data_IF_441436767499
#
_entry.id   IF_441436767499
#
_cell.length_a   1.000
_cell.length_b   1.000
_cell.length_c   1.000
_cell.angle_alpha   90.00
_cell.angle_beta   90.00
_cell.angle_gamma   90.00
#
_symmetry.space_group_name_H-M   'P 1'
#
loop_
_entity.id
_entity.type
_entity.pdbx_description
1 polymer ?
#
# COMPACT_ATOMS: atom_id res chain seq x y z
N UNK A 1 33.09 -25.14 19.31
CA UNK A 1 33.55 -23.44 20.04
C UNK A 1 33.73 -22.85 18.88
N UNK A 2 33.03 -22.08 18.78
CA UNK A 2 32.47 -20.38 17.44
C UNK A 2 31.07 -20.19 17.70
N UNK A 3 31.48 -19.04 18.86
CA UNK A 3 29.93 -18.05 19.17
C UNK A 3 30.37 -17.04 19.97
N UNK A 4 31.27 -16.29 19.59
CA UNK A 4 31.06 -14.79 19.57
C UNK A 4 32.03 -13.76 19.03
N UNK A 5 30.89 -13.16 17.90
CA UNK A 5 31.62 -11.96 17.29
C UNK A 5 30.51 -11.28 16.61
N UNK A 6 29.49 -10.83 16.96
CA UNK A 6 28.65 -10.07 16.49
C UNK A 6 28.01 -9.11 17.10
N UNK A 7 29.03 -7.87 17.27
CA UNK A 7 29.09 -6.96 18.72
C UNK A 7 29.42 -5.40 18.34
N UNK A 8 29.04 -5.13 17.15
CA UNK A 8 29.38 -3.93 17.45
C UNK A 8 28.64 -3.24 15.34
N UNK A 9 27.43 -3.04 15.26
CA UNK A 9 27.28 -2.42 14.14
C UNK A 9 27.35 -0.98 14.60
N UNK A 10 28.54 -0.31 13.61
CA UNK A 10 29.47 0.96 13.69
C UNK A 10 28.18 2.04 13.34
N UNK A 11 28.05 3.35 14.12
CA UNK A 11 27.40 4.31 14.10
C UNK A 11 27.46 4.83 12.86
N UNK A 12 28.56 4.93 11.79
CA UNK A 12 28.24 5.04 10.49
C UNK A 12 27.43 3.56 9.66
N UNK A 13 27.10 2.10 10.32
CA UNK A 13 26.59 1.13 9.16
C UNK A 13 24.79 1.68 9.58
N UNK A 14 24.79 2.09 10.89
CA UNK A 14 23.07 2.56 11.43
C UNK A 14 23.17 4.05 10.54
N UNK A 15 23.62 4.73 10.49
CA UNK A 15 23.68 6.24 9.65
C UNK A 15 23.58 5.83 7.78
N UNK A 16 23.94 4.48 7.48
CA UNK A 16 23.76 4.05 5.96
C UNK A 16 22.45 3.62 5.78
N UNK A 17 22.03 2.60 7.03
CA UNK A 17 20.96 1.97 6.67
C UNK A 17 19.37 2.86 7.24
N UNK A 18 19.90 3.88 7.28
CA UNK A 18 19.22 5.33 7.46
C UNK A 18 18.89 6.45 6.57
N UNK A 19 20.13 6.12 5.45
CA UNK A 19 20.21 6.68 4.18
C UNK A 19 18.89 6.94 3.42
N UNK A 20 18.01 7.90 2.70
CA UNK A 20 17.07 7.19 1.66
C UNK A 20 17.55 6.55 0.50
N UNK A 21 17.09 5.27 0.21
CA UNK A 21 17.59 4.65 -0.68
C UNK A 21 17.17 5.27 -2.03
N UNK A 22 18.46 6.11 -2.93
CA UNK A 22 18.06 6.94 -4.00
C UNK A 22 18.34 6.12 -5.06
N UNK A 23 17.08 7.06 -6.07
CA UNK A 23 16.65 6.78 -7.20
C UNK A 23 18.19 6.28 -8.43
N UNK A 24 18.08 5.27 -8.68
CA UNK A 24 19.10 4.71 -9.71
C UNK A 24 19.16 5.91 -10.85
N UNK A 25 19.84 6.65 -10.82
CA UNK A 25 20.37 7.72 -11.84
C UNK A 25 21.46 7.12 -12.12
N UNK A 26 21.66 6.35 -13.85
CA UNK A 26 22.72 5.90 -14.15
C UNK A 26 23.72 6.77 -13.96
N UNK A 27 24.92 6.39 -14.09
CA UNK A 27 26.42 7.09 -14.32
C UNK A 27 26.42 7.59 -15.97
N UNK A 28 26.42 9.29 -16.08
CA UNK A 28 27.44 10.03 -17.34
C UNK A 28 27.40 10.74 -17.35
N UNK A 29 29.04 11.01 -17.28
CA UNK A 29 29.34 12.56 -17.86
C UNK A 29 30.17 12.85 -16.38
N UNK A 30 31.76 12.74 -16.41
CA UNK A 30 32.73 13.55 -15.53
C UNK A 30 32.86 14.59 -16.24
N UNK A 31 32.86 15.64 -16.60
CA UNK A 31 33.94 16.71 -15.93
C UNK A 31 34.32 18.37 -14.77
N UNK A 32 35.50 18.09 -14.56
CA UNK A 32 35.98 18.83 -13.84
C UNK A 32 35.65 20.67 -13.76
N UNK A 33 35.00 21.38 -12.15
CA UNK A 33 36.54 22.26 -12.39
C UNK A 33 36.08 22.56 -10.76
N UNK A 34 37.21 23.09 -10.04
CA UNK A 34 37.39 23.70 -8.73
C UNK A 34 37.50 24.84 -8.68
N UNK A 35 37.07 25.88 -7.72
CA UNK A 35 37.73 26.72 -7.06
C UNK A 35 36.38 27.31 -5.85
N UNK A 36 37.22 28.20 -4.84
CA UNK A 36 36.15 28.76 -3.99
C UNK A 36 35.87 28.65 -2.58
N UNK A 37 37.10 29.13 -1.67
CA UNK A 37 37.04 28.80 -0.52
C UNK A 37 36.46 30.09 0.28
N UNK A 38 35.79 30.05 0.93
CA UNK A 38 34.61 31.28 1.84
C UNK A 38 33.80 30.71 3.49
N UNK A 39 34.20 31.37 4.13
CA UNK A 39 33.74 31.16 5.39
C UNK A 39 32.46 30.89 5.37
N UNK A 40 31.51 30.27 6.28
CA UNK A 40 29.80 30.49 6.74
C UNK A 40 29.57 28.86 7.12
N UNK A 41 30.36 28.21 7.63
CA UNK A 41 30.18 26.38 8.16
C UNK A 41 28.80 26.26 9.69
N UNK A 42 27.75 26.82 9.26
CA UNK A 42 26.86 26.33 10.18
C UNK A 42 25.30 26.39 9.86
N UNK A 43 24.80 26.10 8.40
CA UNK A 43 23.71 26.00 8.39
C UNK A 43 23.14 24.17 8.00
N UNK A 44 24.62 23.56 7.73
CA UNK A 44 24.64 22.18 7.29
C UNK A 44 24.41 21.24 8.26
N UNK A 45 24.38 21.47 9.73
CA UNK A 45 23.51 20.31 10.44
C UNK A 45 22.42 20.57 10.87
N UNK A 46 21.78 22.01 10.87
CA UNK A 46 20.37 22.64 11.09
C UNK A 46 19.36 22.09 10.00
N UNK A 47 20.00 21.87 8.14
CA UNK A 47 19.37 21.58 7.41
C UNK A 47 19.15 19.84 6.97
N UNK A 48 20.60 19.40 7.95
CA UNK A 48 20.28 17.69 7.82
C UNK A 48 19.63 17.64 8.93
N UNK A 49 19.17 17.99 10.35
CA UNK A 49 17.87 17.61 11.03
C UNK A 49 16.73 17.90 10.26
N UNK A 50 16.98 19.20 9.85
CA UNK A 50 15.77 19.30 8.45
C UNK A 50 15.23 18.52 8.23
N UNK A 51 16.20 17.68 7.56
CA UNK A 51 16.17 16.76 6.44
C UNK A 51 15.69 15.71 6.97
N UNK A 52 16.35 14.95 7.91
CA UNK A 52 16.14 13.73 8.51
C UNK A 52 14.39 14.23 9.23
N UNK A 53 13.86 15.08 9.94
CA UNK A 53 12.46 15.61 10.18
C UNK A 53 11.73 15.43 8.72
N UNK A 54 12.47 16.25 7.86
CA UNK A 54 11.27 16.32 6.51
C UNK A 54 11.37 14.95 5.70
N UNK A 55 12.07 13.92 5.87
CA UNK A 55 12.48 12.50 5.52
C UNK A 55 12.09 11.47 6.36
N UNK A 56 11.55 11.94 8.01
CA UNK A 56 11.03 11.41 8.53
C UNK A 56 9.51 11.64 8.19
N UNK A 57 9.38 12.53 6.98
CA UNK A 57 8.56 12.28 5.65
C UNK A 57 7.05 12.17 5.70
N UNK A 58 6.51 13.35 6.53
CA UNK A 58 4.55 13.10 6.04
C UNK A 58 4.23 11.77 5.77
N UNK A 59 4.43 10.80 6.69
CA UNK A 59 3.53 9.34 6.57
C UNK A 59 2.29 9.54 6.09
N UNK A 60 2.16 9.22 5.13
CA UNK A 60 0.94 9.44 3.99
C UNK A 60 -0.05 8.00 4.56
N UNK A 61 -1.65 8.81 4.48
CA UNK A 61 -2.47 7.52 4.65
C UNK A 61 -2.59 6.18 3.91
N UNK A 62 -2.04 6.08 2.73
CA UNK A 62 -1.65 4.64 1.88
C UNK A 62 -0.47 4.28 2.48
N UNK A 63 0.85 5.14 3.38
CA UNK A 63 1.78 4.50 4.04
C UNK A 63 1.27 3.18 4.59
N UNK A 64 0.14 3.31 5.41
CA UNK A 64 -0.29 2.52 6.15
C UNK A 64 -1.15 1.78 5.67
N UNK A 65 -1.23 1.38 4.45
CA UNK A 65 -2.41 0.17 3.96
C UNK A 65 -1.35 -0.95 4.05
N UNK A 66 -2.23 -2.29 4.02
CA UNK A 66 -1.29 -3.49 3.86
C UNK A 66 -0.39 -3.94 2.49
N UNK A 67 -0.75 -3.53 1.62
CA UNK A 67 -0.45 -3.94 -0.32
C UNK A 67 0.80 -2.75 -0.42
N UNK A 68 0.92 -1.82 0.37
CA UNK A 68 2.43 -0.77 -0.32
C UNK A 68 3.28 -1.34 0.27
N UNK A 69 3.31 -2.25 1.23
CA UNK A 69 4.88 -2.99 1.49
C UNK A 69 5.23 -4.23 0.83
N UNK A 70 3.98 -4.64 0.06
CA UNK A 70 4.26 -6.31 -0.51
C UNK A 70 5.15 -6.04 -2.37
N UNK A 71 5.28 -4.69 -2.26
CA UNK A 71 5.85 -4.13 -3.47
C UNK A 71 7.50 -4.20 -3.43
N UNK A 72 8.15 -4.06 -2.09
CA UNK A 72 9.38 -3.86 -1.68
C UNK A 72 10.18 -4.82 -1.54
N UNK A 73 11.21 -5.36 -1.42
CA UNK A 73 12.23 -6.76 -0.62
C UNK A 73 11.56 -6.42 0.75
N UNK A 74 11.82 -7.50 1.45
CA UNK A 74 11.76 -8.01 2.77
C UNK A 74 13.34 -7.86 3.07
N UNK A 75 13.75 -6.59 4.45
CA UNK A 75 14.24 -6.20 5.30
C UNK A 75 14.19 -6.76 6.32
N UNK A 76 14.85 -7.48 7.37
CA UNK A 76 14.61 -8.55 8.64
C UNK A 76 13.97 -7.49 9.61
N UNK A 77 12.71 -7.11 9.56
CA UNK A 77 12.24 -6.29 10.63
C UNK A 77 12.86 -6.71 11.70
N UNK A 78 13.71 -7.60 12.79
CA UNK A 78 14.12 -7.20 13.93
C UNK A 78 15.54 -6.20 13.86
N UNK A 79 16.15 -6.54 12.60
CA UNK A 79 17.63 -5.26 12.23
C UNK A 79 16.75 -4.01 12.83
N UNK A 80 15.70 -3.74 12.01
CA UNK A 80 15.20 -2.18 12.53
C UNK A 80 14.58 -1.92 13.85
N UNK A 81 14.17 -2.96 14.15
CA UNK A 81 13.69 -3.01 15.29
C UNK A 81 14.29 -3.07 16.55
N UNK A 82 15.89 -3.50 16.64
CA UNK A 82 16.75 -3.47 17.07
C UNK A 82 17.68 -1.91 17.09
N UNK A 83 17.67 -1.51 15.59
CA UNK A 83 17.95 -0.13 15.23
C UNK A 83 17.43 0.97 16.22
N UNK A 84 15.73 0.82 15.78
CA UNK A 84 15.06 1.97 16.52
C UNK A 84 14.83 2.13 18.35
N UNK A 85 15.39 0.38 18.53
CA UNK A 85 15.46 0.54 20.45
C UNK A 85 16.96 1.21 20.65
N UNK A 86 18.01 1.04 19.56
CA UNK A 86 19.15 2.18 20.06
C UNK A 86 19.00 2.98 19.69
N UNK A 87 18.38 3.16 19.01
CA UNK A 87 18.28 4.99 18.48
C UNK A 87 17.40 5.93 19.86
N UNK A 88 16.81 5.38 20.17
CA UNK A 88 15.83 5.61 21.06
C UNK A 88 16.96 5.31 22.73
N UNK A 89 17.66 4.43 22.80
CA UNK A 89 18.51 4.69 24.38
C UNK A 89 19.26 5.76 24.07
N UNK A 90 20.22 5.81 22.56
CA UNK A 90 21.29 7.05 22.54
C UNK A 90 20.02 8.46 23.09
N UNK A 91 19.16 8.66 22.53
CA UNK A 91 18.57 9.98 22.63
C UNK A 91 18.24 10.47 23.93
N UNK A 92 18.01 9.34 24.84
CA UNK A 92 17.92 9.63 26.42
C UNK A 92 19.60 9.66 26.67
N UNK A 93 20.47 9.79 26.65
CA UNK A 93 21.91 10.05 27.06
C UNK A 93 21.65 11.17 27.19
N UNK A 94 22.56 11.75 28.60
CA UNK A 94 22.48 13.25 29.32
C UNK A 94 23.42 14.02 28.71
N UNK A 95 24.51 13.17 27.80
CA UNK A 95 25.47 14.11 27.31
C UNK A 95 25.19 14.94 25.67
N UNK A 96 23.65 14.24 25.32
CA UNK A 96 23.48 15.17 24.15
C UNK A 96 22.33 16.27 24.36
N UNK A 97 22.89 16.98 23.37
CA UNK A 97 22.14 18.57 23.49
C UNK A 97 20.50 18.55 22.77
N UNK A 98 19.56 18.85 23.44
CA UNK A 98 18.16 19.04 23.34
C UNK A 98 17.96 18.39 21.97
N UNK A 99 18.49 19.20 20.91
CA UNK A 99 18.12 19.37 19.35
C UNK A 99 18.86 17.67 19.20
N UNK A 100 19.62 17.46 19.74
CA UNK A 100 20.30 16.01 18.76
C UNK A 100 19.42 14.61 19.77
N UNK A 101 19.27 15.19 20.96
CA UNK A 101 18.00 14.27 21.82
C UNK A 101 16.65 14.14 20.76
N UNK A 102 16.17 15.00 20.45
CA UNK A 102 15.21 15.56 19.54
C UNK A 102 15.07 14.29 18.38
N UNK A 103 16.19 14.80 17.60
CA UNK A 103 16.46 14.30 15.86
C UNK A 103 16.98 12.79 16.11
N UNK A 104 17.35 12.21 17.29
CA UNK A 104 17.19 10.99 17.84
C UNK A 104 15.99 10.08 17.89
N UNK A 105 15.17 11.07 18.52
CA UNK A 105 13.93 10.15 19.32
C UNK A 105 12.87 10.15 17.80
N UNK A 106 12.79 11.42 17.00
CA UNK A 106 12.26 11.65 15.80
C UNK A 106 12.85 10.16 14.90
N UNK A 107 14.25 9.66 14.51
CA UNK A 107 15.15 8.79 13.74
C UNK A 107 14.12 7.39 14.26
N UNK A 108 14.29 7.48 15.62
CA UNK A 108 13.79 5.98 16.31
C UNK A 108 12.56 5.68 15.76
N UNK A 109 11.70 6.73 15.63
CA UNK A 109 10.45 6.65 15.79
C UNK A 109 10.19 6.04 13.74
N UNK A 110 10.50 6.86 13.32
CA UNK A 110 10.75 6.04 11.65
C UNK A 110 11.51 4.93 11.47
N UNK A 111 12.60 4.40 12.44
CA UNK A 111 12.82 3.14 12.05
C UNK A 111 12.03 2.32 12.91
N UNK A 112 11.33 2.33 14.09
CA UNK A 112 10.21 1.70 14.55
C UNK A 112 8.78 1.41 13.98
N UNK A 113 8.80 2.21 12.53
CA UNK A 113 7.34 2.25 11.94
C UNK A 113 7.99 1.19 10.68
N UNK A 114 9.29 1.41 10.01
CA UNK A 114 9.66 0.60 9.28
C UNK A 114 9.51 -0.88 9.55
N UNK A 115 10.30 -1.03 10.85
CA UNK A 115 10.10 -2.50 11.73
C UNK A 115 8.91 -2.74 11.79
N UNK A 116 8.10 -1.77 12.29
CA UNK A 116 6.44 -2.64 12.22
C UNK A 116 6.09 -3.41 10.71
N UNK A 117 6.26 -2.20 9.95
CA UNK A 117 5.89 -3.24 8.92
C UNK A 117 6.74 -4.35 8.12
N UNK A 118 7.69 -4.36 8.56
CA UNK A 118 8.52 -5.68 7.99
C UNK A 118 8.03 -6.94 8.83
N UNK A 119 8.09 -6.53 10.15
CA UNK A 119 7.82 -7.30 10.91
C UNK A 119 5.95 -8.40 10.68
N UNK A 120 5.09 -7.28 10.16
CA UNK A 120 3.76 -7.58 9.71
C UNK A 120 4.15 -8.12 8.08
N UNK A 121 5.09 -7.43 7.21
CA UNK A 121 5.19 -8.39 6.00
C UNK A 121 5.60 -9.77 6.58
N UNK A 122 7.08 -10.10 7.41
CA UNK A 122 7.13 -11.80 8.30
C UNK A 122 6.17 -12.05 8.76
N UNK A 123 5.00 -11.72 9.29
CA UNK A 123 3.62 -12.28 9.52
C UNK A 123 3.85 -11.84 11.13
N UNK A 124 4.88 -11.40 11.90
CA UNK A 124 5.14 -11.67 13.22
C UNK A 124 4.29 -10.13 13.43
N UNK A 125 2.48 -10.10 13.56
CA UNK A 125 1.98 -8.81 13.91
C UNK A 125 1.81 -8.59 15.44
N UNK A 126 2.46 -9.93 16.09
CA UNK A 126 3.06 -9.27 18.05
C UNK A 126 3.76 -8.28 17.79
N UNK A 127 5.05 -8.74 17.50
CA UNK A 127 6.40 -7.69 17.32
C UNK A 127 5.80 -6.58 16.89
N UNK A 128 5.50 -6.67 15.35
CA UNK A 128 4.99 -5.37 14.36
C UNK A 128 4.04 -4.21 15.71
N UNK A 129 3.70 -4.78 16.05
CA UNK A 129 2.61 -3.95 17.22
C UNK A 129 3.48 -3.40 18.31
N UNK A 130 4.22 -4.45 19.42
CA UNK A 130 5.43 -3.93 19.85
C UNK A 130 6.06 -2.73 19.04
N UNK A 131 6.49 -2.84 18.16
CA UNK A 131 7.30 -2.03 17.56
C UNK A 131 6.56 -0.66 17.44
N UNK A 132 4.47 -0.61 17.20
CA UNK A 132 3.92 1.03 17.03
C UNK A 132 3.95 0.99 18.46
N UNK A 133 3.29 0.59 19.16
CA UNK A 133 3.60 0.75 20.79
C UNK A 133 4.54 1.86 21.14
N UNK A 134 6.06 1.28 20.97
CA UNK A 134 7.05 1.97 21.66
C UNK A 134 7.15 3.34 20.81
N UNK A 135 6.93 3.89 19.10
CA UNK A 135 6.75 4.39 18.60
C UNK A 135 5.75 5.60 19.04
N UNK A 136 4.70 4.89 19.69
CA UNK A 136 3.44 5.59 20.35
C UNK A 136 3.58 5.89 21.68
N UNK A 137 4.84 5.85 22.60
CA UNK A 137 5.60 6.25 23.56
C UNK A 137 6.62 7.45 23.24
N UNK A 138 7.03 7.19 22.15
CA UNK A 138 8.14 7.57 21.80
C UNK A 138 8.21 9.28 21.01
N UNK A 139 7.28 9.05 20.55
CA UNK A 139 6.01 10.38 19.41
C UNK A 139 5.22 10.37 19.22
N UNK A 140 3.93 10.62 20.42
CA UNK A 140 2.66 9.99 20.20
C UNK A 140 2.14 11.80 19.06
N UNK A 141 2.38 12.78 18.82
CA UNK A 141 2.55 13.50 17.97
C UNK A 141 2.92 13.13 16.68
N UNK A 142 3.52 12.13 16.40
CA UNK A 142 3.61 12.09 14.73
C UNK A 142 2.76 10.87 13.97
N UNK A 143 1.94 10.24 14.82
CA UNK A 143 1.14 8.94 15.01
C UNK A 143 -0.34 9.37 15.91
N UNK A 144 -1.40 10.13 15.23
CA UNK A 144 -2.31 10.00 15.56
C UNK A 144 -3.01 8.67 15.83
N UNK A 145 -4.18 8.78 16.56
CA UNK A 145 -4.94 7.47 16.87
C UNK A 145 -5.38 6.84 15.96
N UNK A 146 -5.95 7.32 14.77
CA UNK A 146 -6.30 6.59 13.70
C UNK A 146 -5.53 5.99 12.83
N UNK A 147 -4.02 6.44 12.55
CA UNK A 147 -2.94 6.39 12.47
C UNK A 147 -2.29 4.76 12.60
N UNK A 148 -2.29 5.09 14.30
CA UNK A 148 -1.70 3.83 14.27
C UNK A 148 -3.09 2.02 14.35
N UNK A 149 -4.29 2.91 14.77
CA UNK A 149 -5.32 1.55 14.17
C UNK A 149 -4.78 1.37 13.18
N UNK A 150 -4.74 1.73 12.42
CA UNK A 150 -4.47 1.43 10.82
C UNK A 150 -3.81 0.86 10.39
N UNK A 151 -2.16 1.28 11.20
CA UNK A 151 -0.93 0.40 11.21
C UNK A 151 -1.30 -1.16 11.82
N UNK A 152 -1.63 -1.02 13.21
CA UNK A 152 -2.18 -2.21 13.69
C UNK A 152 -2.95 -3.20 13.11
N UNK A 153 -4.24 -2.52 11.94
CA UNK A 153 -5.18 -3.34 11.91
C UNK A 153 -4.20 -3.73 10.31
N UNK A 154 -3.49 -3.30 9.68
CA UNK A 154 -2.76 -3.47 8.73
C UNK A 154 -1.31 -4.88 9.18
N UNK A 155 -1.20 -4.56 9.78
CA UNK A 155 -0.04 -5.81 10.79
C UNK A 155 -0.74 -7.06 10.95
N UNK A 156 -2.49 -7.13 11.53
CA UNK A 156 -2.90 -8.36 11.31
C UNK A 156 -3.58 -8.58 9.97
N UNK A 157 -4.05 -7.69 9.21
CA UNK A 157 -4.67 -7.90 7.76
C UNK A 157 -3.36 -9.32 6.90
N UNK A 158 -2.13 -8.46 7.28
CA UNK A 158 -0.42 -9.35 6.42
C UNK A 158 -0.54 -10.84 7.24
N UNK A 159 -0.92 -10.60 8.68
CA UNK A 159 -0.91 -12.24 9.19
C UNK A 159 -2.12 -12.95 9.06
N UNK A 160 -3.09 -12.45 8.14
CA UNK A 160 -4.49 -13.43 8.04
C UNK A 160 -5.83 -12.94 9.15
N UNK A 161 -5.10 -11.95 10.39
CA UNK A 161 -6.48 -12.34 11.61
C UNK A 161 -7.33 -11.42 10.96
N UNK A 162 -8.25 -10.76 10.07
CA UNK A 162 -9.02 -9.88 9.14
C UNK A 162 -9.86 -9.61 10.60
N UNK A 163 -10.57 -10.51 11.32
CA UNK A 163 -11.54 -10.37 12.67
C UNK A 163 -11.24 -9.07 13.11
N UNK A 164 -9.60 -9.41 13.97
CA UNK A 164 -8.82 -8.69 14.66
C UNK A 164 -8.15 -7.02 13.85
N UNK A 165 -8.19 -7.45 12.95
CA UNK A 165 -7.82 -6.13 12.19
C UNK A 165 -8.92 -5.17 11.88
N UNK A 166 -10.37 -5.96 11.50
CA UNK A 166 -10.90 -5.17 12.14
C UNK A 166 -11.70 -4.15 13.14
N UNK A 167 -11.41 -5.27 14.00
CA UNK A 167 -11.94 -4.71 15.29
C UNK A 167 -11.29 -3.56 16.07
N UNK A 168 -9.69 -3.26 15.61
CA UNK A 168 -8.95 -2.27 15.74
C UNK A 168 -9.50 -0.82 15.18
N UNK A 169 -9.96 -0.94 14.23
CA UNK A 169 -10.45 -0.02 13.19
C UNK A 169 -12.04 0.59 13.52
N UNK A 170 -12.62 -0.18 13.99
CA UNK A 170 -13.95 0.15 14.30
C UNK A 170 -13.72 0.83 15.70
N UNK A 171 -13.04 1.05 16.38
CA UNK A 171 -12.85 1.47 17.80
C UNK A 171 -12.63 2.84 17.96
N UNK A 172 -11.66 3.44 16.26
CA UNK A 172 -11.40 4.62 16.35
C UNK A 172 -12.09 6.06 16.40
N UNK A 173 -12.06 6.73 17.04
CA UNK A 173 -12.64 8.02 16.78
C UNK A 173 -12.23 8.82 15.52
N UNK A 174 -13.17 8.66 14.55
CA UNK A 174 -12.49 9.11 13.22
C UNK A 174 -13.42 10.68 12.65
N UNK A 175 -13.64 11.22 13.80
CA UNK A 175 -14.50 12.96 13.76
C UNK A 175 -13.31 13.50 14.52
N UNK A 176 -11.87 13.38 14.56
CA UNK A 176 -10.57 13.77 14.77
C UNK A 176 -9.83 13.70 14.24
N UNK A 177 -10.32 12.70 13.08
CA UNK A 177 -8.48 12.15 12.28
C UNK A 177 -9.13 13.04 10.89
N UNK A 178 -7.58 13.47 10.36
CA UNK A 178 -7.62 14.24 8.99
C UNK A 178 -8.22 13.49 8.11
N UNK A 179 -8.94 14.34 6.30
CA UNK A 179 -9.86 13.65 5.81
C UNK A 179 -9.15 12.74 5.03
N UNK A 180 -8.24 13.15 4.49
CA UNK A 180 -7.15 11.61 3.85
C UNK A 180 -6.74 9.88 4.88
N UNK A 181 -6.69 10.47 6.31
CA UNK A 181 -6.42 9.79 7.08
C UNK A 181 -7.95 8.79 7.20
N UNK A 182 -8.88 9.44 7.55
CA UNK A 182 -10.43 8.69 7.34
C UNK A 182 -10.75 7.72 6.47
N UNK A 183 -10.48 8.46 5.12
CA UNK A 183 -10.29 7.63 3.79
C UNK A 183 -9.83 6.42 3.53
N UNK A 184 -8.78 6.22 4.21
CA UNK A 184 -7.31 5.47 4.45
C UNK A 184 -8.19 4.54 5.50
N UNK A 185 -8.70 4.63 6.44
CA UNK A 185 -9.55 3.95 7.43
C UNK A 185 -10.75 3.19 7.12
N UNK A 186 -11.69 4.07 6.38
CA UNK A 186 -12.50 3.46 5.63
C UNK A 186 -12.29 2.53 4.49
N UNK A 187 -11.57 2.57 3.81
CA UNK A 187 -10.65 1.95 2.63
C UNK A 187 -10.40 0.88 3.49
N UNK A 188 -9.59 0.76 3.89
CA UNK A 188 -9.67 -1.03 5.00
C UNK A 188 -10.22 -1.14 5.83
N UNK A 189 -11.47 -0.60 6.09
CA UNK A 189 -12.61 -1.06 6.62
C UNK A 189 -13.09 -2.13 5.61
N UNK A 190 -13.48 -1.21 4.65
CA UNK A 190 -14.67 -2.04 3.36
C UNK A 190 -13.43 -3.18 2.85
N UNK A 191 -12.40 -2.99 3.01
CA UNK A 191 -11.67 -4.43 2.11
C UNK A 191 -11.79 -5.45 3.26
N UNK A 192 -11.65 -5.23 4.60
CA UNK A 192 -11.52 -6.25 5.44
C UNK A 192 -13.12 -6.92 5.48
N UNK A 193 -14.06 -6.09 5.90
CA UNK A 193 -15.70 -6.59 5.52
C UNK A 193 -16.00 -7.72 4.09
N UNK A 194 -15.20 -6.58 3.04
CA UNK A 194 -15.60 -7.72 1.75
C UNK A 194 -14.82 -9.47 2.39
N UNK A 195 -13.53 -9.32 2.53
CA UNK A 195 -12.86 -10.12 3.41
C UNK A 195 -13.45 -11.36 3.98
N UNK A 196 -14.35 -11.05 5.04
CA UNK A 196 -15.16 -11.30 5.75
C UNK A 196 -16.77 -11.94 5.13
N UNK A 197 -16.89 -11.89 4.15
CA UNK A 197 -18.22 -11.46 3.73
C UNK A 197 -19.01 -11.36 3.80
N UNK A 198 -18.90 -9.77 4.81
CA UNK A 198 -20.07 -8.72 4.90
C UNK A 198 -20.11 -7.74 3.71
N UNK A 199 -20.50 -7.99 2.73
CA UNK A 199 -20.62 -7.51 1.17
C UNK A 199 -21.65 -5.84 1.39
N UNK A 200 -22.78 -6.08 2.06
CA UNK A 200 -23.10 -4.38 1.97
C UNK A 200 -22.79 -4.02 3.71
N UNK A 201 -22.09 -4.63 4.37
CA UNK A 201 -21.46 -3.15 5.21
C UNK A 201 -19.87 -2.59 4.45
N UNK A 202 -19.08 -4.07 3.47
CA UNK A 202 -18.09 -3.53 3.10
C UNK A 202 -18.38 -2.43 1.87
N UNK A 203 -19.57 -2.60 1.01
CA UNK A 203 -20.25 -1.66 0.10
C UNK A 203 -20.25 -0.19 0.98
N UNK A 204 -21.07 -0.17 1.89
CA UNK A 204 -21.09 1.48 2.55
C UNK A 204 -19.91 1.71 3.06
N UNK A 205 -18.75 1.29 3.38
CA UNK A 205 -17.61 1.37 3.87
C UNK A 205 -16.72 2.09 2.71
N UNK A 206 -16.80 1.44 1.40
CA UNK A 206 -16.14 1.83 0.46
C UNK A 206 -16.96 3.06 -0.20
N UNK A 207 -17.89 3.53 -0.07
CA UNK A 207 -18.81 4.72 -0.54
C UNK A 207 -18.62 5.83 0.55
N UNK A 208 -17.80 5.82 2.06
CA UNK A 208 -17.56 6.79 2.75
C UNK A 208 -16.36 6.49 3.03
N UNK A 209 -15.20 5.99 2.45
CA UNK A 209 -13.51 5.62 1.99
C UNK A 209 -13.86 7.55 0.60
N UNK A 210 -14.28 6.67 -0.37
CA UNK A 210 -14.43 7.65 -1.61
C UNK A 210 -15.04 9.17 -1.33
N UNK A 211 -15.87 9.06 -0.81
CA UNK A 211 -16.32 10.99 -0.22
C UNK A 211 -15.05 11.40 0.93
N UNK A 212 -14.66 10.80 1.48
CA UNK A 212 -13.28 11.21 2.20
C UNK A 212 -12.28 11.33 1.75
N UNK A 213 -11.77 10.82 0.26
CA UNK A 213 -10.81 11.09 -0.29
C UNK A 213 -10.93 12.33 -1.28
N UNK A 214 -12.76 12.24 -1.10
CA UNK A 214 -12.98 13.55 -2.25
C UNK A 214 -12.82 15.00 -1.31
N UNK A 215 -13.24 14.52 0.26
CA UNK A 215 -13.25 15.66 0.70
C UNK A 215 -12.11 16.41 0.92
N UNK A 216 -10.85 15.40 1.38
CA UNK A 216 -9.17 15.02 1.61
C UNK A 216 -9.05 16.06 0.07
N UNK A 217 -9.18 15.84 -1.22
CA UNK A 217 -8.92 16.54 -2.25
C UNK A 217 -9.68 17.87 -2.22
N UNK A 218 -10.45 18.12 -2.24
CA UNK A 218 -11.50 19.24 -1.66
C UNK A 218 -10.63 20.15 -0.92
N UNK A 219 -10.23 19.77 -0.03
CA UNK A 219 -9.23 20.50 1.16
C UNK A 219 -7.91 20.96 0.36
N UNK A 220 -7.56 20.24 0.37
CA UNK A 220 -6.15 20.37 -0.87
C UNK A 220 -5.50 21.00 -1.98
N UNK A 221 -6.84 21.91 -2.56
CA UNK A 221 -6.65 22.28 -3.84
C UNK A 221 -5.33 23.63 -3.94
N UNK A 222 -4.70 23.23 -4.55
CA UNK A 222 -3.00 23.94 -4.52
C UNK A 222 -2.13 23.16 -5.05
N UNK A 223 -2.00 22.06 -4.09
CA UNK A 223 -0.64 21.43 -3.59
C UNK A 223 -1.11 19.49 -3.19
N UNK A 224 -2.37 19.21 -3.68
CA UNK A 224 -2.57 18.18 -3.04
C UNK A 224 -0.98 16.97 -3.17
N UNK A 225 -1.04 16.25 -1.88
CA UNK A 225 -0.23 15.53 -2.21
C UNK A 225 0.11 14.25 -2.90
N UNK A 226 1.28 13.58 -3.17
CA UNK A 226 1.06 12.44 -4.50
C UNK A 226 0.28 11.52 -4.38
N UNK A 227 0.01 11.30 -2.67
CA UNK A 227 -0.31 9.99 -2.60
C UNK A 227 -2.03 10.29 -2.35
N UNK A 228 -2.71 10.92 -2.21
CA UNK A 228 -4.13 11.20 -2.61
C UNK A 228 -5.01 10.82 -3.78
N UNK A 229 -4.39 11.24 -4.61
CA UNK A 229 -4.56 10.34 -6.05
C UNK A 229 -4.83 8.74 -5.82
N UNK A 230 -3.75 8.26 -5.79
CA UNK A 230 -3.93 6.67 -5.48
C UNK A 230 -4.64 6.51 -4.41
N UNK A 231 -4.95 7.15 -3.23
CA UNK A 231 -6.16 6.88 -2.41
C UNK A 231 -7.55 6.70 -2.95
N UNK A 232 -7.66 7.93 -3.60
CA UNK A 232 -9.03 8.46 -4.53
C UNK A 232 -9.18 7.04 -5.24
N UNK A 233 -8.06 6.77 -6.16
CA UNK A 233 -8.45 5.86 -6.83
C UNK A 233 -8.41 4.37 -6.44
N UNK A 234 -7.82 3.94 -5.21
CA UNK A 234 -8.42 2.74 -5.03
C UNK A 234 -9.67 2.73 -4.46
N UNK A 235 -10.40 3.82 -3.57
CA UNK A 235 -11.40 3.65 -2.99
C UNK A 235 -12.16 3.80 -3.83
N UNK A 236 -12.35 4.51 -5.22
CA UNK A 236 -13.37 4.10 -6.11
C UNK A 236 -13.44 2.66 -7.30
N UNK A 237 -12.01 2.30 -7.12
CA UNK A 237 -11.87 0.78 -7.75
C UNK A 237 -12.72 -0.14 -6.68
N UNK A 238 -12.22 0.27 -5.32
CA UNK A 238 -13.23 -0.67 -4.20
C UNK A 238 -14.99 -0.89 -4.44
N UNK A 239 -14.78 0.52 -4.57
CA UNK A 239 -16.89 0.94 -4.64
C UNK A 239 -17.26 0.38 -5.63
N UNK A 240 -16.53 0.21 -6.78
CA UNK A 240 -16.88 -0.34 -7.89
C UNK A 240 -16.48 -1.87 -7.91
N UNK A 241 -15.63 -2.58 -7.42
CA UNK A 241 -15.62 -3.64 -6.97
C UNK A 241 -16.86 -4.24 -6.16
N UNK A 242 -16.83 -3.49 -4.77
CA UNK A 242 -17.77 -3.92 -4.30
C UNK A 242 -19.60 -3.65 -4.50
N UNK A 243 -19.96 -2.76 -5.09
CA UNK A 243 -20.94 -2.23 -5.66
C UNK A 243 -21.95 -3.61 -6.09
N UNK A 244 -23.24 -3.13 -6.14
CA UNK A 244 -24.52 -4.27 -6.77
C UNK A 244 -24.29 -4.24 -7.73
N UNK A 245 -24.58 -5.64 -8.41
CA UNK A 245 -25.15 -5.51 -10.21
C UNK A 245 -26.57 -5.13 -9.40
N UNK A 246 -27.12 -4.64 -11.07
CA UNK A 246 -28.32 -3.61 -11.08
C UNK A 246 -29.58 -4.34 -10.25
N UNK A 247 -30.21 -3.37 -9.70
CA UNK A 247 -31.67 -3.42 -8.73
C UNK A 247 -32.29 -2.55 -8.03
N UNK A 248 -31.00 -2.01 -6.87
CA UNK A 248 -31.25 -1.49 -5.88
C UNK A 248 -30.31 -0.95 -5.10
N UNK A 249 -29.20 0.23 -5.77
CA UNK A 249 -27.84 0.10 -4.98
C UNK A 249 -27.74 1.64 -4.85
N UNK A 250 -27.73 2.90 -3.72
CA UNK A 250 -27.96 3.91 -3.97
C UNK A 250 -26.61 4.41 -4.17
N UNK A 251 -25.55 3.42 -4.05
CA UNK A 251 -23.84 3.33 -4.41
C UNK A 251 -23.15 3.80 -6.21
N UNK A 252 -24.50 3.90 -6.90
CA UNK A 252 -24.39 4.58 -8.06
C UNK A 252 -24.32 6.16 -8.13
N UNK A 253 -23.33 7.21 -7.78
CA UNK A 253 -23.49 8.32 -7.69
C UNK A 253 -22.59 8.74 -9.50
N UNK A 254 -23.27 9.11 -10.31
CA UNK A 254 -23.12 9.23 -11.60
C UNK A 254 -24.43 9.00 -12.55
N UNK A 255 -24.01 9.58 -13.35
CA UNK A 255 -25.26 9.66 -15.04
C UNK A 255 -25.65 8.23 -15.30
N UNK A 256 -26.44 8.04 -16.14
CA UNK A 256 -26.83 6.77 -17.00
C UNK A 256 -25.32 5.87 -17.74
N UNK A 257 -25.37 4.67 -17.01
CA UNK A 257 -24.32 3.97 -17.97
C UNK A 257 -23.25 4.09 -18.75
N UNK A 258 -22.16 4.51 -18.87
CA UNK A 258 -21.64 4.46 -19.96
C UNK A 258 -21.77 3.06 -21.33
N UNK A 259 -22.66 3.97 -22.07
CA UNK A 259 -22.28 2.83 -23.55
C UNK A 259 -21.10 2.56 -23.91
N UNK A 260 -20.80 1.21 -23.80
CA UNK A 260 -19.99 0.70 -24.49
C UNK A 260 -20.05 0.78 -26.10
N UNK A 261 -19.16 1.43 -26.47
CA UNK A 261 -18.61 1.71 -27.86
C UNK A 261 -18.59 0.28 -29.14
N UNK A 262 -19.63 0.83 -29.82
CA UNK A 262 -19.68 -0.29 -30.98
C UNK A 262 -18.29 -1.20 -30.95
N UNK A 263 -16.95 -0.77 -31.38
CA UNK A 263 -15.86 -1.55 -31.50
C UNK A 263 -15.44 -1.80 -29.97
N UNK A 264 -15.64 -3.08 -29.64
CA UNK A 264 -15.25 -3.59 -28.33
C UNK A 264 -13.84 -3.62 -27.85
N UNK A 265 -13.33 -3.45 -29.82
CA UNK A 265 -11.63 -3.80 -29.41
C UNK A 265 -11.06 -2.29 -28.70
N UNK A 266 -11.45 -1.13 -28.90
CA UNK A 266 -11.82 0.07 -29.00
C UNK A 266 -11.64 0.57 -27.32
N UNK A 267 -12.82 -0.29 -26.86
CA UNK A 267 -13.61 -0.42 -25.63
C UNK A 267 -12.68 -0.34 -24.35
N UNK A 268 -11.88 -0.44 -23.91
CA UNK A 268 -11.07 -0.86 -22.79
C UNK A 268 -10.01 0.17 -22.67
N UNK A 269 -10.48 1.07 -21.55
CA UNK A 269 -9.72 2.30 -21.35
C UNK A 269 -9.04 1.57 -20.26
N UNK A 270 -7.18 1.85 -20.68
CA UNK A 270 -5.97 1.81 -20.08
C UNK A 270 -6.06 2.63 -18.62
N UNK A 271 -5.96 2.32 -17.72
CA UNK A 271 -5.34 2.78 -16.78
C UNK A 271 -4.34 2.29 -15.41
N UNK A 272 -3.42 2.13 -15.70
CA UNK A 272 -2.86 1.29 -14.58
C UNK A 272 -1.69 2.93 -13.57
N UNK A 273 -2.14 2.49 -12.71
CA UNK A 273 -2.17 3.41 -11.47
C UNK A 273 -0.40 2.86 -11.42
N UNK A 274 0.57 2.55 -12.43
CA UNK A 274 2.06 1.89 -11.81
C UNK A 274 2.70 2.77 -11.14
N UNK A 275 2.98 4.05 -11.55
CA UNK A 275 4.27 5.06 -11.63
C UNK A 275 3.54 5.86 -11.04
N UNK A 276 3.89 6.50 -9.78
CA UNK A 276 3.67 6.99 -8.93
C UNK A 276 4.16 8.81 -8.95
N UNK A 277 4.77 8.61 -9.82
CA UNK A 277 5.49 10.15 -11.34
C UNK A 277 4.89 10.14 -12.13
N UNK A 278 3.92 9.07 -12.46
CA UNK A 278 3.39 9.18 -14.26
C UNK A 278 2.58 10.63 -14.25
N UNK A 279 2.68 11.29 -15.49
CA UNK A 279 1.49 12.49 -15.83
C UNK A 279 0.52 12.28 -15.14
N UNK A 280 -0.48 10.83 -15.23
CA UNK A 280 -1.71 10.50 -14.82
C UNK A 280 -2.30 9.56 -13.28
N UNK A 281 -0.88 10.13 -12.38
CA UNK A 281 -0.85 10.29 -10.61
C UNK A 281 -1.65 11.55 -10.76
N UNK A 282 -1.81 12.67 -11.49
CA UNK A 282 -2.34 14.09 -11.18
C UNK A 282 -4.02 14.12 -11.01
N UNK A 283 -4.46 14.93 -9.97
CA UNK A 283 -5.61 15.09 -9.43
C UNK A 283 -6.96 15.76 -10.29
N UNK A 284 -6.92 15.58 -11.32
CA UNK A 284 -7.94 15.43 -12.46
C UNK A 284 -7.97 14.34 -13.98
N UNK A 285 -8.24 12.92 -13.66
CA UNK A 285 -8.35 11.87 -14.58
C UNK A 285 -9.38 11.92 -15.75
N UNK A 286 -9.86 12.31 -17.04
CA UNK A 286 -10.90 11.58 -17.31
C UNK A 286 -10.31 10.58 -18.04
N UNK A 287 -8.96 9.94 -18.24
CA UNK A 287 -9.17 8.62 -18.28
C UNK A 287 -9.50 7.87 -17.03
N UNK A 288 -8.86 8.32 -16.19
CA UNK A 288 -9.71 6.99 -14.88
C UNK A 288 -11.41 7.01 -14.80
N UNK A 289 -11.83 8.35 -15.25
CA UNK A 289 -13.43 7.97 -14.83
C UNK A 289 -13.67 7.67 -16.15
N UNK A 290 -13.27 7.48 -17.66
CA UNK A 290 -14.11 6.77 -18.75
C UNK A 290 -13.20 5.33 -18.15
N UNK A 291 -12.06 4.75 -17.57
CA UNK A 291 -12.05 3.51 -17.43
C UNK A 291 -13.04 2.85 -16.34
N UNK A 292 -13.56 3.64 -14.97
CA UNK A 292 -14.26 2.89 -14.17
C UNK A 292 -15.33 2.50 -14.74
N UNK A 293 -15.55 3.94 -15.76
CA UNK A 293 -17.35 4.08 -16.62
C UNK A 293 -17.22 2.50 -17.18
N UNK A 294 -16.44 2.26 -17.87
CA UNK A 294 -16.14 1.27 -18.99
C UNK A 294 -16.08 0.08 -18.27
N UNK A 295 -15.27 -0.31 -17.00
CA UNK A 295 -15.42 -1.32 -16.23
C UNK A 295 -16.73 -1.75 -16.08
N UNK A 296 -17.87 -0.55 -15.24
CA UNK A 296 -19.08 -0.30 -14.65
C UNK A 296 -19.97 -0.96 -15.96
N UNK A 297 -19.77 -0.64 -17.10
CA UNK A 297 -20.86 -0.92 -18.32
C UNK A 297 -20.30 -2.39 -18.54
N UNK A 298 -19.18 -2.78 -18.35
CA UNK A 298 -18.93 -4.15 -18.77
C UNK A 298 -18.89 -5.25 -17.53
N UNK A 299 -19.35 -4.65 -16.42
CA UNK A 299 -19.70 -5.85 -15.40
C UNK A 299 -21.27 -5.71 -15.74
N UNK A 300 -22.06 -5.14 -15.99
CA UNK A 300 -23.14 -5.10 -16.30
C UNK A 300 -23.92 -5.41 -17.78
N UNK A 301 -23.40 -5.57 -18.60
CA UNK A 301 -23.31 -6.26 -19.94
C UNK A 301 -23.61 -8.00 -20.34
N UNK A 302 -24.43 -7.52 -21.14
CA UNK A 302 -24.88 -9.20 -21.32
C UNK A 302 -23.72 -10.52 -21.44
N UNK A 303 -23.86 -11.54 -21.49
CA UNK A 303 -23.23 -12.71 -21.05
C UNK A 303 -22.06 -12.78 -22.48
N UNK A 304 -22.67 -12.90 -23.62
CA UNK A 304 -21.98 -12.92 -24.95
C UNK A 304 -21.22 -11.30 -25.16
N UNK A 305 -21.57 -10.02 -24.78
CA UNK A 305 -20.59 -8.63 -24.51
C UNK A 305 -19.60 -9.48 -23.48
N UNK A 306 -19.53 -9.88 -22.20
CA UNK A 306 -18.87 -9.83 -21.26
C UNK A 306 -17.54 -11.02 -22.17
N UNK A 307 -18.39 -11.93 -22.38
CA UNK A 307 -16.94 -12.38 -23.24
C UNK A 307 -16.04 -11.98 -24.36
N UNK A 308 -16.66 -10.94 -25.42
CA UNK A 308 -16.32 -10.61 -26.02
C UNK A 308 -15.27 -9.04 -25.60
N UNK A 309 -15.41 -8.68 -24.47
CA UNK A 309 -15.01 -7.39 -23.39
C UNK A 309 -13.46 -8.29 -22.95
N UNK A 310 -13.70 -9.79 -22.19
CA UNK A 310 -12.77 -10.03 -22.01
C UNK A 310 -11.62 -10.46 -22.55
N UNK A 311 -12.14 -10.86 -24.20
CA UNK A 311 -10.79 -11.43 -25.18
C UNK A 311 -9.81 -9.61 -25.76
N UNK A 312 -11.34 -8.44 -25.60
CA UNK A 312 -10.96 -7.08 -25.93
C UNK A 312 -9.64 -6.85 -24.67
N UNK A 313 -10.21 -7.03 -23.53
CA UNK A 313 -9.21 -7.01 -22.57
C UNK A 313 -7.57 -7.75 -22.25
N UNK A 314 -7.75 -8.84 -23.37
CA UNK A 314 -6.48 -9.53 -23.31
C UNK A 314 -5.53 -9.12 -24.49
N UNK A 315 -6.02 -8.47 -25.41
CA UNK A 315 -5.49 -7.85 -26.59
C UNK A 315 -4.82 -6.58 -26.19
N UNK A 316 -5.25 -5.85 -25.70
CA UNK A 316 -4.65 -4.33 -24.77
C UNK A 316 -3.83 -4.58 -23.59
N UNK A 317 -2.53 -4.11 -23.99
CA UNK A 317 -1.53 -4.87 -22.54
C UNK A 317 -1.59 -4.06 -21.62
N UNK A 318 -0.34 -4.48 -20.58
CA UNK A 318 -0.33 -4.35 -19.47
C UNK A 318 -0.30 -2.48 -18.76
N UNK A 319 -1.08 -2.31 -17.88
CA UNK A 319 -1.28 -1.58 -16.67
C UNK A 319 -1.98 -1.78 -15.70
N UNK A 320 -2.11 -2.72 -14.88
CA UNK A 320 -3.41 -2.37 -13.83
C UNK A 320 -2.16 -1.35 -12.66
N UNK A 321 -3.47 -1.25 -11.83
CA UNK A 321 -3.33 -0.42 -10.71
C UNK A 321 -2.69 -1.12 -9.50
N UNK A 322 -1.89 -0.25 -8.71
CA UNK A 322 -1.77 -0.91 -6.95
C UNK A 322 -2.40 -1.12 -6.64
N UNK A 323 -3.84 -1.30 -6.81
CA UNK A 323 -4.32 -1.67 -5.79
C UNK A 323 -5.12 -2.77 -6.43
N UNK A 324 -4.58 -3.94 -6.49
CA UNK A 324 -4.17 -5.05 -6.95
C UNK A 324 -5.53 -6.23 -6.45
N UNK A 325 -6.32 -5.68 -5.37
CA UNK A 325 -7.25 -6.73 -4.43
C UNK A 325 -8.22 -5.87 -5.35
N UNK A 326 -8.79 -5.10 -5.31
CA UNK A 326 -9.57 -4.98 -6.08
C UNK A 326 -10.21 -4.82 -7.09
N UNK A 327 -9.20 -4.62 -8.28
CA UNK A 327 -8.56 -5.02 -9.47
C UNK A 327 -9.15 -6.24 -10.21
N UNK A 328 -8.66 -7.36 -9.24
CA UNK A 328 -8.67 -8.77 -9.41
C UNK A 328 -10.36 -9.07 -9.59
N UNK A 329 -10.84 -8.67 -7.98
CA UNK A 329 -12.43 -8.83 -7.74
C UNK A 329 -12.88 -8.73 -8.81
N UNK A 330 -13.04 -7.24 -9.41
CA UNK A 330 -13.70 -6.86 -10.23
C UNK A 330 -12.87 -7.89 -11.88
N UNK A 331 -12.01 -7.74 -11.94
CA UNK A 331 -12.20 -8.73 -13.36
C UNK A 331 -12.66 -9.96 -13.33
N UNK A 332 -12.89 -10.49 -11.99
CA UNK A 332 -13.65 -11.99 -11.60
C UNK A 332 -15.27 -11.80 -12.24
N UNK A 333 -15.67 -10.81 -12.10
CA UNK A 333 -16.94 -10.52 -12.30
C UNK A 333 -17.33 -10.71 -13.46
N UNK A 334 -16.11 -10.25 -14.90
CA UNK A 334 -16.44 -10.16 -16.20
C UNK A 334 -16.93 -11.90 -16.54
N UNK A 335 -16.48 -12.85 -15.46
CA UNK A 335 -16.85 -14.72 -16.09
C UNK A 335 -18.05 -14.39 -15.18
N UNK A 336 -19.25 -14.79 -15.84
CA UNK A 336 -20.35 -15.46 -15.86
C UNK A 336 -20.60 -16.67 -15.20
N UNK A 337 -21.61 -17.07 -14.17
CA UNK A 337 -21.81 -18.44 -13.58
C UNK A 337 -21.96 -19.65 -14.63
N UNK A 338 -20.33 -20.68 -14.34
CA UNK A 338 -21.01 -21.58 -15.29
C UNK A 338 -19.88 -20.99 -16.32
N UNK A 339 -19.35 -20.08 -17.04
CA UNK A 339 -18.45 -19.92 -18.09
C UNK A 339 -17.39 -20.44 -18.07
N UNK A 340 -16.48 -21.14 -16.54
CA UNK A 340 -15.72 -21.52 -16.81
C UNK A 340 -14.77 -20.99 -14.98
N UNK A 341 -13.21 -20.85 -14.89
CA UNK A 341 -12.57 -21.32 -13.37
C UNK A 341 -12.04 -19.69 -13.52
N UNK A 342 -13.05 -18.93 -12.68
CA UNK A 342 -12.22 -17.63 -12.13
C UNK A 342 -10.89 -18.02 -12.02
N UNK A 343 -10.16 -18.49 -11.61
CA UNK A 343 -8.52 -18.21 -11.17
C UNK A 343 -8.13 -19.10 -12.47
N UNK A 344 -8.27 -19.69 -13.58
CA UNK A 344 -7.66 -19.35 -14.76
C UNK A 344 -7.97 -18.58 -15.62
N UNK A 345 -9.05 -17.87 -15.74
CA UNK A 345 -9.09 -16.44 -16.13
C UNK A 345 -8.39 -15.65 -15.66
N UNK A 346 -8.15 -15.26 -14.05
CA UNK A 346 -7.26 -14.33 -13.20
C UNK A 346 -5.37 -14.08 -13.72
N UNK A 347 -5.36 -15.74 -13.77
CA UNK A 347 -4.30 -16.09 -14.04
C UNK A 347 -3.91 -15.35 -15.80
N UNK A 348 -4.31 -15.86 -16.65
CA UNK A 348 -4.69 -15.28 -18.25
C UNK A 348 -4.66 -13.36 -17.96
N UNK A 349 -5.71 -12.76 -17.41
CA UNK A 349 -5.65 -11.36 -16.88
C UNK A 349 -4.38 -10.85 -16.51
N UNK A 350 -3.86 -11.43 -15.32
CA UNK A 350 -2.87 -10.80 -14.88
C UNK A 350 -0.90 -11.23 -15.31
N UNK A 351 -1.34 -11.93 -16.29
CA UNK A 351 -0.20 -12.56 -16.68
C UNK A 351 1.26 -11.53 -17.35
N UNK A 352 0.90 -10.39 -18.09
CA UNK A 352 1.13 -9.28 -18.38
C UNK A 352 1.66 -8.46 -17.56
N UNK A 353 0.84 -8.08 -16.83
CA UNK A 353 1.62 -7.36 -15.38
C UNK A 353 2.01 -8.17 -14.32
N UNK A 354 2.04 -9.05 -14.63
CA UNK A 354 3.19 -10.17 -13.32
C UNK A 354 4.55 -9.65 -13.09
N UNK A 355 5.11 -9.30 -13.81
CA UNK A 355 6.81 -8.65 -13.74
C UNK A 355 6.52 -7.52 -13.34
N UNK A 356 5.69 -6.70 -12.94
CA UNK A 356 5.56 -5.34 -12.37
C UNK A 356 5.07 -5.62 -10.63
N UNK A 357 4.37 -7.34 -9.92
CA UNK A 357 4.21 -7.49 -8.90
C UNK A 357 4.73 -8.23 -8.36
N UNK A 358 5.38 -8.25 -6.86
CA UNK A 358 5.88 -9.43 -6.34
C UNK A 358 4.80 -10.54 -6.26
N UNK A 359 5.44 -12.08 -6.10
CA UNK A 359 4.71 -13.00 -6.06
C UNK A 359 3.97 -13.33 -4.65
N UNK A 360 4.58 -12.10 -3.79
CA UNK A 360 3.82 -12.20 -2.38
C UNK A 360 2.38 -11.12 -2.52
N UNK A 361 2.72 -9.98 -3.59
CA UNK A 361 1.82 -9.42 -4.00
C UNK A 361 0.46 -10.18 -4.69
N UNK A 362 1.16 -10.50 -5.54
CA UNK A 362 -0.47 -11.48 -6.50
C UNK A 362 -1.03 -12.24 -6.03
N UNK A 363 0.02 -12.93 -4.59
CA UNK A 363 -1.08 -14.01 -3.86
C UNK A 363 -1.33 -13.71 -2.70
N UNK A 364 -1.38 -12.46 -2.41
CA UNK A 364 -1.95 -11.81 -1.17
C UNK A 364 -3.13 -11.35 -1.87
N UNK A 365 -3.05 -10.79 -3.21
CA UNK A 365 -4.36 -10.19 -3.83
C UNK A 365 -5.49 -10.95 -4.19
N UNK A 366 -4.67 -12.55 -4.65
CA UNK A 366 -5.39 -13.26 -5.38
C UNK A 366 -6.18 -13.93 -4.18
N UNK A 367 -5.39 -14.07 -3.07
CA UNK A 367 -6.62 -14.42 -1.86
C UNK A 367 -7.49 -13.66 -1.33
N UNK A 368 -7.38 -12.51 -1.08
CA UNK A 368 -8.32 -11.25 -1.08
C UNK A 368 -9.36 -11.30 -2.11
N UNK A 369 -8.83 -11.20 -3.15
CA UNK A 369 -10.29 -11.10 -4.03
C UNK A 369 -11.05 -12.27 -4.62
N UNK A 370 -10.39 -13.49 -4.11
CA UNK A 370 -11.49 -14.93 -3.75
C UNK A 370 -12.62 -14.64 -2.55
N UNK A 371 -11.95 -14.40 -1.41
CA UNK A 371 -12.69 -13.98 -0.89
C UNK A 371 -14.09 -13.27 -0.93
N UNK A 372 -13.74 -12.20 -1.34
CA UNK A 372 -14.35 -11.20 -1.49
C UNK A 372 -15.52 -11.68 -2.51
N UNK A 373 -15.63 -12.84 -3.77
CA UNK A 373 -16.52 -13.20 -4.42
C UNK A 373 -16.95 -14.36 -3.63
N UNK A 374 -16.46 -15.04 -2.47
CA UNK A 374 -16.86 -15.90 -1.61
C UNK A 374 -16.54 -17.72 -1.53
N UNK A 375 -15.47 -17.30 -2.42
CA UNK A 375 -14.50 -18.66 -3.14
C UNK A 375 -13.94 -19.10 -1.48
N UNK A 376 -13.82 -19.70 -0.63
CA UNK A 376 -13.21 -20.10 0.59
C UNK A 376 -12.07 -20.93 -0.19
N UNK A 377 -12.33 -22.16 -0.83
CA UNK A 377 -11.11 -22.78 -1.86
C UNK A 377 -9.94 -22.18 -1.95
N UNK A 378 -10.25 -21.39 -3.19
CA UNK A 378 -9.33 -20.60 -3.68
C UNK A 378 -8.75 -19.75 -2.63
N UNK A 379 -9.54 -19.22 -1.98
CA UNK A 379 -9.13 -17.86 -0.84
C UNK A 379 -7.91 -18.78 0.24
N UNK A 380 -8.02 -19.97 0.53
CA UNK A 380 -7.39 -20.97 1.48
C UNK A 380 -5.99 -21.22 0.90
N UNK A 381 -6.37 -21.59 -0.48
CA UNK A 381 -5.44 -22.13 -1.47
C UNK A 381 -4.00 -20.88 -1.91
N UNK A 382 -4.85 -19.58 -2.11
CA UNK A 382 -3.32 -18.39 -2.11
C UNK A 382 -3.00 -18.23 -0.81
N UNK A 383 -4.07 -18.23 0.21
CA UNK A 383 -3.34 -17.94 1.29
C UNK A 383 -1.79 -18.84 1.67
N UNK A 384 -2.48 -19.82 1.60
CA UNK A 384 -1.13 -20.84 2.26
C UNK A 384 0.03 -20.49 1.33
N UNK A 385 -0.07 -20.40 -0.14
CA UNK A 385 0.87 -19.69 -0.72
C UNK A 385 1.79 -18.37 -0.79
N UNK A 386 0.57 -17.57 -0.11
CA UNK A 386 1.08 -15.87 0.35
C UNK A 386 2.17 -16.82 1.70
N UNK A 387 2.00 -17.62 2.81
CA UNK A 387 2.64 -17.38 3.56
C UNK A 387 3.96 -18.53 3.23
N UNK A 388 3.94 -19.18 2.16
CA UNK A 388 5.08 -19.56 1.73
C UNK A 388 6.27 -19.01 1.71
N UNK A 389 5.47 -18.07 0.48
CA UNK A 389 6.32 -17.27 0.07
C UNK A 389 6.59 -15.81 0.57
N UNK A 390 5.92 -15.56 1.86
CA UNK A 390 6.00 -15.11 3.26
C UNK A 390 7.38 -15.79 3.92
N UNK A 391 7.55 -16.90 4.52
CA UNK A 391 8.07 -17.39 5.18
C UNK A 391 9.62 -17.54 4.36
N UNK A 392 9.85 -17.65 2.76
CA UNK A 392 10.89 -17.98 2.33
C UNK A 392 11.51 -16.26 2.12
N UNK A 393 10.87 -15.14 1.89
CA UNK A 393 11.34 -13.87 2.30
C UNK A 393 11.65 -13.67 3.66
N UNK A 394 11.40 -14.02 4.35
CA UNK A 394 11.87 -13.75 5.85
C UNK A 394 12.64 -14.14 6.67
N UNK A 395 12.96 -15.00 5.90
CA UNK A 395 14.27 -16.29 6.05
C UNK A 395 15.61 -15.43 5.49
N UNK A 396 16.48 -14.82 7.12
CA UNK A 396 17.55 -13.85 6.25
C UNK A 396 18.89 -14.69 5.76
N UNK A 397 18.74 -16.22 5.86
CA UNK A 397 19.75 -16.49 4.35
C UNK A 397 19.27 -16.91 3.70
N UNK A 398 17.69 -16.08 3.13
CA UNK A 398 17.21 -16.81 1.68
C UNK A 398 16.95 -15.30 1.50
N UNK A 399 16.98 -14.03 2.12
CA UNK A 399 16.50 -12.86 2.07
C UNK A 399 16.95 -11.97 0.46
N UNK A 400 18.26 -12.32 0.29
CA UNK A 400 19.26 -12.14 -1.06
C UNK A 400 18.37 -12.36 -2.47
N UNK A 401 18.60 -14.04 -2.16
CA UNK A 401 17.96 -14.78 -3.30
C UNK A 401 16.15 -14.31 -3.46
N UNK A 402 15.83 -14.19 -2.32
CA UNK A 402 13.98 -13.72 -2.18
C UNK A 402 13.62 -12.44 -2.95
N UNK A 403 14.77 -11.14 -2.52
CA UNK A 403 14.93 -10.21 -3.35
C UNK A 403 15.18 -10.30 -4.65
N UNK A 404 16.35 -10.85 -5.35
CA UNK A 404 16.60 -10.74 -6.47
C UNK A 404 15.47 -11.67 -7.38
N UNK A 405 14.21 -12.41 -6.85
CA UNK A 405 13.33 -13.09 -7.03
C UNK A 405 12.25 -12.41 -7.67
N UNK A 406 12.00 -11.24 -6.64
CA UNK A 406 10.84 -10.46 -6.11
C UNK A 406 10.03 -11.18 -5.55
N UNK A 407 10.66 -11.92 -3.96
CA UNK A 407 9.62 -12.38 -3.46
C UNK A 407 8.59 -11.61 -2.53
#
# INVERSE_FOLDING_TARGET
>A
MALAEDGALDAVEAAALARPEGDGTETAGADAVVVGAGAGAAPARAAAGAALSRSAGSLRALDWLPERGLARPVVAGSLRARAAARAAELAAAPELSPSDGDALRAAAGALALKAARELALEGDAARAIDALDRLGALAPELAPEAARALARSSAWTLAGDRARALDLIERVDLAAAPPALRAAVHLQRAELLASLGRRLDAARAAVLADEAAAAARAAGAGDAPPGLALLEARARWTRLALAPSEGGSPLRQGGPPALLPADLSAAWPWVGFARLDAPWARGDQPAFARALAAWSAARDAPPATRRALRYAALRRRGDAPPALVPYAALAAQLLGEGEGDAEVWLDAFLALDAPRFSLRHVAFARAEAARWRGDDGSAAAWQRRYEALRAVASDPARAEIARYLGL
#
